data_IF_639431321430
#
_entry.id   IF_639431321430
#
_cell.length_a   1.000
_cell.length_b   1.000
_cell.length_c   1.000
_cell.angle_alpha   90.00
_cell.angle_beta   90.00
_cell.angle_gamma   90.00
#
_symmetry.space_group_name_H-M   'P 1'
#
loop_
_entity.id
_entity.type
_entity.pdbx_description
1 polymer ?
#
# COMPACT_ATOMS: atom_id res chain seq x y z
N UNK A 1 23.92 -2.68 16.15
CA UNK A 1 24.06 -3.40 14.76
C UNK A 1 23.34 -2.65 13.42
N UNK A 2 24.46 -1.68 12.77
CA UNK A 2 24.34 -0.50 11.60
C UNK A 2 23.51 -1.34 10.83
N UNK A 3 22.17 -1.05 10.66
CA UNK A 3 21.10 -1.23 9.72
C UNK A 3 21.66 -0.48 8.42
N UNK A 4 22.12 -0.91 7.49
CA UNK A 4 22.87 -0.51 6.34
C UNK A 4 21.06 -0.76 5.41
N UNK A 5 20.82 0.65 6.00
CA UNK A 5 19.57 1.15 4.81
C UNK A 5 20.13 1.49 3.19
N UNK A 6 19.96 0.24 2.75
CA UNK A 6 19.97 0.27 1.06
C UNK A 6 19.52 1.56 0.32
N UNK A 7 20.70 3.26 0.40
CA UNK A 7 19.77 4.55 -0.25
C UNK A 7 19.26 4.05 -1.84
N UNK A 8 19.57 3.40 -2.27
CA UNK A 8 19.28 3.08 -3.78
C UNK A 8 17.95 2.58 -3.64
N UNK A 9 17.16 1.69 -2.84
CA UNK A 9 16.01 1.44 -2.74
C UNK A 9 15.00 2.30 -1.90
N UNK A 10 15.28 3.27 -1.27
CA UNK A 10 14.96 4.37 -0.66
C UNK A 10 14.34 5.37 -2.25
N UNK A 11 15.96 5.62 -2.92
CA UNK A 11 15.30 6.22 -4.05
C UNK A 11 15.03 5.89 -4.91
N UNK A 12 15.11 4.67 -5.55
CA UNK A 12 13.67 4.14 -6.41
C UNK A 12 12.72 3.55 -5.98
N UNK A 13 11.94 3.80 -4.56
CA UNK A 13 10.75 4.41 -4.11
C UNK A 13 10.24 5.86 -4.25
N UNK A 14 10.98 6.76 -3.78
CA UNK A 14 10.79 8.03 -4.05
C UNK A 14 10.37 8.25 -5.70
N UNK A 15 11.54 7.95 -6.47
CA UNK A 15 11.13 7.64 -7.82
C UNK A 15 9.61 7.34 -8.17
N UNK A 16 9.34 6.20 -7.83
CA UNK A 16 8.54 5.76 -8.02
C UNK A 16 6.81 6.24 -7.55
N UNK A 17 6.97 7.00 -6.61
CA UNK A 17 6.06 8.00 -6.13
C UNK A 17 6.08 9.61 -6.72
N UNK A 18 7.20 9.89 -7.07
CA UNK A 18 6.76 11.14 -7.65
C UNK A 18 6.27 10.35 -9.63
N UNK A 19 6.55 9.67 -9.92
CA UNK A 19 5.81 9.28 -11.28
C UNK A 19 4.31 8.74 -10.85
N UNK A 20 3.60 8.40 -9.82
CA UNK A 20 2.47 8.13 -9.72
C UNK A 20 1.74 9.51 -9.53
N UNK A 21 2.48 10.85 -8.91
CA UNK A 21 1.95 11.88 -8.47
C UNK A 21 2.08 12.78 -10.17
N UNK A 22 3.16 12.19 -10.89
CA UNK A 22 3.14 13.07 -12.41
C UNK A 22 1.68 12.49 -13.38
N UNK A 23 1.46 11.05 -12.88
CA UNK A 23 0.67 10.70 -13.35
C UNK A 23 -0.67 10.67 -13.19
N UNK A 24 -1.13 11.72 -12.31
CA UNK A 24 -2.41 11.99 -11.64
C UNK A 24 -2.24 13.98 -12.05
N UNK A 25 -1.54 14.27 -12.18
CA UNK A 25 -1.12 15.74 -12.34
C UNK A 25 -1.92 16.43 -13.56
N UNK A 26 -2.76 15.54 -14.54
CA UNK A 26 -3.14 15.86 -15.86
C UNK A 26 -1.54 15.85 -16.68
N UNK A 27 -0.73 15.07 -16.41
CA UNK A 27 0.01 15.03 -17.43
C UNK A 27 -0.64 14.99 -18.97
N UNK A 28 0.27 15.34 -20.01
CA UNK A 28 0.16 14.54 -21.50
C UNK A 28 -0.12 13.16 -21.97
N UNK A 29 -1.15 12.82 -22.29
CA UNK A 29 -1.29 11.53 -22.55
C UNK A 29 -0.32 10.31 -23.26
N UNK A 30 0.84 10.54 -23.55
CA UNK A 30 1.57 9.99 -24.03
C UNK A 30 2.05 9.32 -22.41
N UNK A 31 3.02 10.92 -22.08
CA UNK A 31 3.52 10.82 -20.63
C UNK A 31 2.75 9.36 -19.70
N UNK A 32 1.13 9.87 -19.52
CA UNK A 32 0.77 9.09 -18.84
C UNK A 32 0.98 7.91 -19.05
N UNK A 33 0.13 7.42 -20.22
CA UNK A 33 0.88 5.99 -20.58
C UNK A 33 1.28 5.17 -20.23
N UNK A 34 2.70 5.99 -20.84
CA UNK A 34 4.38 4.99 -20.30
C UNK A 34 4.66 4.80 -19.07
N UNK A 35 3.77 5.98 -17.94
CA UNK A 35 4.43 6.00 -16.66
C UNK A 35 3.33 5.12 -16.19
N UNK A 36 1.91 5.07 -16.58
CA UNK A 36 1.07 3.80 -16.19
C UNK A 36 1.64 2.34 -16.19
N UNK A 37 2.51 2.14 -17.76
CA UNK A 37 2.70 1.14 -17.68
C UNK A 37 3.74 0.06 -16.41
N UNK A 38 4.22 0.81 -15.87
CA UNK A 38 5.45 -0.07 -15.28
C UNK A 38 5.38 0.90 -13.09
N UNK A 39 4.69 1.90 -13.01
CA UNK A 39 4.92 2.71 -12.17
C UNK A 39 4.42 1.67 -11.00
N UNK A 40 3.26 1.11 -10.83
CA UNK A 40 2.81 0.78 -10.20
C UNK A 40 3.32 -0.97 -9.91
N UNK A 41 3.39 -1.76 -10.87
CA UNK A 41 4.52 -3.34 -10.62
C UNK A 41 6.08 -2.85 -10.16
N UNK A 42 6.44 -1.48 -10.93
CA UNK A 42 7.86 -1.16 -9.84
C UNK A 42 7.68 -1.06 -8.49
N UNK A 43 6.34 0.19 -8.04
CA UNK A 43 6.60 -0.13 -6.68
C UNK A 43 6.10 -1.32 -5.67
N UNK A 44 5.58 -2.31 -6.63
CA UNK A 44 5.02 -3.50 -6.17
C UNK A 44 6.74 -4.04 -5.68
N UNK A 45 7.23 -4.31 -6.85
CA UNK A 45 8.79 -4.67 -6.76
C UNK A 45 9.37 -4.59 -5.41
N UNK A 46 9.66 -3.12 -5.76
CA UNK A 46 11.01 -2.71 -4.67
C UNK A 46 10.02 -2.38 -2.89
N UNK A 47 8.95 -2.69 -3.24
CA UNK A 47 8.06 -3.09 -1.60
C UNK A 47 8.36 -4.49 -1.33
N UNK A 48 8.21 -5.11 -1.88
CA UNK A 48 8.68 -6.96 -1.94
C UNK A 48 10.05 -7.06 -2.07
N UNK A 49 10.95 -6.86 -2.31
CA UNK A 49 12.28 -6.61 -2.12
C UNK A 49 12.89 -6.16 -0.84
N UNK A 50 12.00 -5.07 -0.16
CA UNK A 50 12.24 -4.62 1.16
C UNK A 50 11.38 -5.72 2.35
N UNK A 51 11.42 -6.83 2.03
CA UNK A 51 10.28 -7.65 2.77
C UNK A 51 11.86 -8.47 3.79
N UNK A 52 12.65 -8.12 4.60
CA UNK A 52 13.01 -8.68 5.44
C UNK A 52 13.07 -10.23 6.14
N UNK A 53 14.12 -10.91 5.84
CA UNK A 53 13.78 -12.49 6.12
C UNK A 53 13.06 -12.58 7.85
N UNK A 54 13.49 -11.83 8.73
CA UNK A 54 12.77 -11.82 10.06
C UNK A 54 11.55 -11.39 10.05
N UNK A 55 10.74 -11.03 8.70
CA UNK A 55 9.76 -10.90 9.18
C UNK A 55 8.47 -12.51 8.93
N UNK A 56 9.36 -13.40 7.60
CA UNK A 56 9.12 -14.27 7.89
C UNK A 56 9.15 -15.14 8.61
N UNK A 57 10.28 -15.66 9.28
CA UNK A 57 10.00 -16.53 10.66
C UNK A 57 8.89 -15.77 11.74
N UNK A 58 9.12 -14.57 12.06
CA UNK A 58 8.22 -13.97 12.84
C UNK A 58 6.89 -13.50 12.11
N UNK A 59 5.98 -14.24 11.99
CA UNK A 59 4.78 -13.64 10.84
C UNK A 59 4.14 -12.44 12.03
N UNK A 60 4.12 -12.58 13.10
CA UNK A 60 3.37 -11.63 13.94
C UNK A 60 4.05 -10.65 13.96
N UNK A 61 4.75 -9.81 14.06
CA UNK A 61 5.80 -9.00 14.26
C UNK A 61 5.82 -8.53 12.59
N UNK A 62 5.93 -9.07 11.46
CA UNK A 62 6.14 -9.08 10.33
C UNK A 62 4.16 -8.22 9.92
N UNK A 63 3.42 -9.23 10.17
CA UNK A 63 2.00 -8.60 9.83
C UNK A 63 1.93 -7.11 10.68
N UNK A 64 2.31 -6.90 12.05
CA UNK A 64 2.48 -5.59 12.38
C UNK A 64 3.00 -4.42 12.16
N UNK A 65 4.23 -5.15 11.57
CA UNK A 65 5.31 -3.98 11.05
C UNK A 65 4.26 -3.39 10.16
N UNK A 66 3.98 -4.22 9.36
CA UNK A 66 3.31 -3.54 7.57
C UNK A 66 2.19 -3.10 7.88
N UNK A 67 0.52 -3.39 8.62
CA UNK A 67 -0.30 -2.96 8.95
C UNK A 67 0.03 -1.49 10.04
N UNK A 68 0.93 -1.23 10.62
CA UNK A 68 1.59 0.27 10.70
C UNK A 68 2.14 0.77 10.01
N UNK A 69 2.95 0.40 8.44
CA UNK A 69 3.19 1.01 7.74
C UNK A 69 2.09 1.33 6.33
N UNK A 70 1.10 0.75 6.56
CA UNK A 70 -0.13 0.55 5.24
C UNK A 70 -1.25 0.80 6.11
N UNK A 71 -1.84 0.37 6.79
CA UNK A 71 -3.44 0.24 7.39
C UNK A 71 -3.23 1.22 8.05
N UNK A 72 -2.49 1.53 9.09
CA UNK A 72 -2.84 2.72 10.01
C UNK A 72 -2.97 4.00 9.51
N UNK A 73 -1.81 4.38 8.27
CA UNK A 73 -2.08 5.61 7.40
C UNK A 73 -2.84 6.02 6.60
N UNK A 74 -4.09 4.68 5.69
CA UNK A 74 -5.00 4.57 5.44
C UNK A 74 -6.20 4.36 6.45
N UNK A 75 -6.08 4.55 7.51
CA UNK A 75 -7.56 4.54 8.49
C UNK A 75 -7.68 5.78 9.02
N UNK A 76 -6.09 6.21 9.08
CA UNK A 76 -5.94 7.73 10.03
C UNK A 76 -6.57 8.43 9.39
N UNK A 77 -6.34 8.40 7.65
CA UNK A 77 -6.05 9.61 6.65
C UNK A 77 -8.13 9.59 6.06
N UNK A 78 -8.24 8.30 6.07
CA UNK A 78 -9.41 8.51 5.00
C UNK A 78 -10.83 8.03 6.65
N UNK A 79 -10.38 8.05 7.75
CA UNK A 79 -11.68 8.65 8.59
C UNK A 79 -11.27 10.18 9.24
N UNK A 80 -10.17 10.77 9.15
CA UNK A 80 -10.45 12.56 8.86
C UNK A 80 -11.33 12.60 7.82
N UNK A 81 -10.94 12.38 7.02
CA UNK A 81 -11.57 12.95 5.62
C UNK A 81 -13.14 12.61 5.64
N UNK A 82 -13.69 11.35 6.00
CA UNK A 82 -15.13 10.82 5.97
C UNK A 82 -15.64 12.11 7.47
N UNK A 83 -14.75 12.27 8.75
CA UNK A 83 -15.79 13.34 9.78
C UNK A 83 -15.53 14.54 8.62
N UNK A 84 -14.90 15.09 8.15
CA UNK A 84 -15.13 15.92 7.27
C UNK A 84 -15.68 16.00 5.97
N UNK A 85 -16.69 14.82 5.63
CA UNK A 85 -17.21 14.88 4.46
C UNK A 85 -18.20 16.16 4.53
N UNK A 86 -19.39 15.76 5.31
CA UNK A 86 -20.37 16.52 5.77
C UNK A 86 -19.68 18.22 5.61
N UNK A 87 -18.80 18.93 6.20
CA UNK A 87 -18.33 19.94 6.11
C UNK A 87 -17.90 20.31 4.23
N UNK A 88 -17.20 19.23 3.69
CA UNK A 88 -17.21 19.49 2.45
C UNK A 88 -18.39 19.12 1.57
N UNK A 89 -19.32 19.12 2.10
CA UNK A 89 -20.89 18.65 1.01
C UNK A 89 -21.20 20.32 1.40
N UNK A 90 -20.90 20.89 2.23
CA UNK A 90 -21.77 22.03 2.38
C UNK A 90 -20.92 23.32 1.64
N UNK A 91 -19.41 22.62 1.46
CA UNK A 91 -18.79 23.56 0.57
C UNK A 91 -18.80 23.24 -0.64
N UNK A 92 -19.61 22.43 -1.62
CA UNK A 92 -20.06 22.17 -2.73
C UNK A 92 -18.65 21.41 -2.94
N UNK A 93 -17.94 20.98 -2.12
CA UNK A 93 -16.72 19.50 -3.10
C UNK A 93 -17.38 18.50 -3.00
N UNK A 94 -18.08 18.10 -2.16
CA UNK A 94 -19.02 16.82 -2.51
C UNK A 94 -20.49 16.99 -2.62
N UNK A 95 -20.56 16.22 -3.95
CA UNK A 95 -22.33 16.36 -4.58
C UNK A 95 -23.40 16.05 -3.33
N UNK A 96 -23.01 15.35 -1.97
CA UNK A 96 -24.11 14.49 -1.73
C UNK A 96 -23.47 14.33 -0.15
N UNK A 97 -24.23 14.99 0.40
CA UNK A 97 -24.29 15.10 1.83
C UNK A 97 -24.41 13.25 3.04
N UNK A 98 -23.63 13.03 3.80
CA UNK A 98 -24.03 11.37 4.19
C UNK A 98 -25.17 11.89 5.40
N UNK A 99 -26.16 10.94 5.23
CA UNK A 99 -26.79 10.40 6.60
C UNK A 99 -25.97 9.77 7.70
N UNK A 100 -26.68 9.83 9.07
CA UNK A 100 -25.97 8.81 9.68
C UNK A 100 -25.49 7.15 9.56
N UNK A 101 -26.49 6.55 8.64
CA UNK A 101 -26.41 5.38 8.04
C UNK A 101 -25.25 5.17 7.38
N UNK A 102 -25.24 6.04 6.31
CA UNK A 102 -24.31 5.68 4.91
C UNK A 102 -22.81 6.27 5.76
N UNK A 103 -22.62 7.42 6.74
CA UNK A 103 -21.05 7.51 7.58
C UNK A 103 -20.69 6.26 8.46
N UNK A 104 -21.72 5.19 8.95
CA UNK A 104 -21.46 4.37 9.77
C UNK A 104 -21.14 2.96 9.16
N UNK A 105 -22.03 2.63 7.52
CA UNK A 105 -21.50 2.12 6.12
C UNK A 105 -20.28 2.38 6.09
N UNK A 106 -19.74 3.71 6.00
CA UNK A 106 -18.48 3.72 5.84
C UNK A 106 -17.71 4.25 6.40
N UNK A 107 -17.22 4.07 7.56
CA UNK A 107 -16.39 3.80 8.60
C UNK A 107 -16.20 2.29 8.82
N UNK A 108 -17.49 1.54 8.67
CA UNK A 108 -16.95 -0.04 8.40
C UNK A 108 -16.25 -0.18 7.15
N UNK A 109 -16.54 -0.16 6.15
CA UNK A 109 -16.03 -0.17 4.80
C UNK A 109 -14.79 0.89 4.60
N UNK A 110 -13.55 1.52 5.77
CA UNK A 110 -12.57 1.88 6.00
C UNK A 110 -11.87 0.81 6.52
N UNK A 111 -12.51 0.54 7.61
CA UNK A 111 -11.74 -0.72 8.34
C UNK A 111 -11.53 -1.94 7.87
N UNK A 112 -12.44 -2.38 6.58
CA UNK A 112 -12.72 -3.34 5.86
C UNK A 112 -11.22 -3.16 4.84
N UNK A 113 -11.05 -1.95 4.42
CA UNK A 113 -10.32 -1.73 3.02
C UNK A 113 -11.10 -1.68 2.19
N UNK A 114 -12.55 -1.52 1.93
CA UNK A 114 -13.15 -1.90 0.94
C UNK A 114 -13.77 -0.28 0.41
N UNK A 115 -13.69 0.60 0.88
CA UNK A 115 -13.75 2.05 0.40
C UNK A 115 -12.94 3.14 0.82
N UNK A 116 -12.72 3.83 0.15
CA UNK A 116 -12.08 5.37 0.38
C UNK A 116 -12.67 6.30 -0.40
N UNK A 117 -13.08 7.69 0.56
CA UNK A 117 -13.36 8.80 -0.25
C UNK A 117 -13.11 9.58 -1.46
N UNK A 118 -14.02 9.92 -2.28
CA UNK A 118 -13.66 10.48 -3.51
C UNK A 118 -11.87 11.23 -3.55
N UNK A 119 -11.74 11.77 -2.87
CA UNK A 119 -10.30 12.74 -2.55
C UNK A 119 -9.66 12.04 -2.63
N UNK A 120 -9.64 10.94 -1.96
CA UNK A 120 -8.50 9.79 -1.72
C UNK A 120 -8.48 8.55 -2.88
N UNK A 121 -8.91 8.87 -3.71
CA UNK A 121 -8.76 7.54 -4.69
C UNK A 121 -7.38 7.63 -4.99
N UNK A 122 -6.91 7.78 -4.84
CA UNK A 122 -5.08 7.32 -5.09
C UNK A 122 -5.04 6.25 -4.20
N UNK A 123 -5.23 6.36 -2.60
CA UNK A 123 -5.62 5.25 -1.35
C UNK A 123 -5.73 3.69 -2.07
N UNK A 124 -6.20 3.42 -3.11
CA UNK A 124 -6.24 1.85 -3.51
C UNK A 124 -5.01 1.38 -4.00
N UNK A 125 -3.89 2.11 -3.92
CA UNK A 125 -2.41 1.27 -4.24
C UNK A 125 -2.10 0.94 -2.63
N UNK A 126 -2.50 1.51 -1.42
CA UNK A 126 -2.21 1.19 -0.11
C UNK A 126 -2.94 -0.36 0.34
N UNK A 127 -4.44 -0.67 -0.33
CA UNK A 127 -4.90 -1.11 0.27
C UNK A 127 -4.37 -2.13 -0.74
N UNK A 128 -4.24 -2.25 -2.19
CA UNK A 128 -3.16 -3.33 -2.71
C UNK A 128 -2.27 -3.77 -1.96
N UNK A 129 -1.17 -3.20 -1.93
CA UNK A 129 0.05 -3.16 -1.17
C UNK A 129 0.11 -4.11 0.15
N UNK A 130 -0.83 -3.66 0.93
CA UNK A 130 -0.89 -4.74 2.54
C UNK A 130 -1.46 -5.92 2.33
N UNK A 131 -2.22 -6.04 0.78
CA UNK A 131 -3.02 -7.32 0.56
C UNK A 131 -1.49 -8.30 -0.03
N UNK A 132 -1.13 -7.52 -0.90
CA UNK A 132 0.22 -8.21 -1.26
C UNK A 132 0.97 -8.32 -0.62
N UNK A 133 1.30 -7.93 0.30
CA UNK A 133 2.68 -8.11 1.31
C UNK A 133 1.94 -9.12 2.31
N UNK A 134 0.95 -9.24 2.66
CA UNK A 134 0.02 -10.36 3.32
C UNK A 134 0.17 -11.82 2.80
N UNK A 135 0.22 -11.80 1.29
CA UNK A 135 0.00 -12.47 0.78
C UNK A 135 1.51 -13.52 0.06
N UNK A 136 2.42 -12.25 0.14
CA UNK A 136 3.90 -12.87 0.26
C UNK A 136 4.47 -13.39 1.74
N UNK A 137 4.11 -12.89 2.82
CA UNK A 137 4.49 -12.83 3.63
C UNK A 137 4.19 -14.68 4.02
N UNK A 138 2.69 -15.12 3.28
CA UNK A 138 2.18 -16.26 3.68
C UNK A 138 2.83 -17.43 2.88
N UNK A 139 3.02 -17.06 1.43
CA UNK A 139 3.78 -17.69 0.61
C UNK A 139 5.14 -17.75 0.80
N UNK A 140 5.79 -17.26 1.55
CA UNK A 140 7.52 -17.54 2.06
C UNK A 140 7.32 -17.71 2.86
N UNK A 141 6.51 -18.18 4.15
CA UNK A 141 6.34 -18.88 5.17
C UNK A 141 5.97 -20.76 4.85
N UNK A 142 5.21 -20.61 3.91
CA UNK A 142 4.61 -21.95 2.99
C UNK A 142 6.04 -22.93 2.42
N UNK A 143 7.24 -21.58 1.80
CA UNK A 143 7.80 -22.14 0.90
C UNK A 143 9.33 -22.46 1.99
N UNK A 144 9.00 -21.73 3.33
CA UNK A 144 10.04 -21.87 4.45
C UNK A 144 9.77 -23.06 4.86
N UNK A 145 8.45 -23.50 5.49
CA UNK A 145 8.30 -24.37 6.15
C UNK A 145 8.37 -25.79 5.39
N UNK A 146 8.14 -25.59 3.81
CA UNK A 146 8.86 -26.73 2.43
C UNK A 146 9.73 -27.00 2.76
N UNK A 147 10.59 -26.62 3.38
CA UNK A 147 12.52 -26.90 3.43
C UNK A 147 12.77 -26.50 1.71
N UNK A 148 12.08 -26.01 0.84
CA UNK A 148 12.68 -25.88 -0.48
C UNK A 148 13.15 -24.58 -0.57
N UNK A 149 13.00 -23.67 0.61
CA UNK A 149 14.38 -22.01 0.40
C UNK A 149 15.75 -22.85 1.14
N UNK A 150 15.60 -23.72 1.96
CA UNK A 150 16.86 -24.07 2.42
C UNK A 150 18.06 -24.28 1.68
N UNK A 151 19.25 -23.43 1.91
CA UNK A 151 20.54 -23.30 1.53
C UNK A 151 21.34 -24.52 0.64
N UNK A 152 20.33 -25.82 0.58
CA UNK A 152 21.09 -26.79 -0.24
C UNK A 152 20.71 -26.70 -1.79
N UNK A 153 20.38 -25.81 -2.49
CA UNK A 153 19.98 -25.95 -3.77
C UNK A 153 20.86 -24.84 -4.43
N UNK A 154 21.34 -24.24 -3.59
CA UNK A 154 22.61 -22.94 -4.38
C UNK A 154 24.08 -23.46 -4.31
N UNK A 155 24.15 -24.59 -4.12
CA UNK A 155 25.54 -24.56 -3.95
C UNK A 155 25.78 -26.19 -4.96
N UNK A 156 24.67 -26.22 -5.84
CA UNK A 156 24.78 -27.11 -6.74
C UNK A 156 25.03 -26.84 -8.40
N UNK A 157 25.62 -25.94 -8.47
CA UNK A 157 26.68 -25.51 -10.12
C UNK A 157 27.43 -24.35 -9.50
#
# INVERSE_FOLDING_TARGET
MRNNRDKSLDIAKAICIILMVVGHSGCPTYLYDFVYMFHMPCFFFVSGWLLNEKYVTDLKTGLIQKAKGSYYPFVKWTLIFLLFHNVFASMHIYENSYSWQTFIERVIRTFTMTGSESLLGGFWFLISLFWALIISLFFFNTLSKAEVLTEKTFRGF
#
